data_IF_265090069044
#
_entry.id   IF_265090069044
#
_cell.length_a   1.000
_cell.length_b   1.000
_cell.length_c   1.000
_cell.angle_alpha   90.00
_cell.angle_beta   90.00
_cell.angle_gamma   90.00
#
_symmetry.space_group_name_H-M   'P 1'
#
loop_
_entity.id
_entity.type
_entity.pdbx_description
1 polymer ?
#
# COMPACT_ATOMS: atom_id res chain seq x y z
N UNK A 1 1.06 -16.93 -20.53
CA UNK A 1 0.78 -15.44 -21.10
C UNK A 1 -1.10 -14.77 -20.54
N UNK A 2 -0.68 -13.75 -20.24
CA UNK A 2 -1.75 -12.82 -19.96
C UNK A 2 -2.31 -11.88 -21.28
N UNK A 3 -3.84 -12.02 -21.04
CA UNK A 3 -4.46 -11.68 -22.65
C UNK A 3 -3.78 -9.71 -22.24
N UNK A 4 -3.42 -9.30 -23.44
CA UNK A 4 -3.24 -7.63 -23.65
C UNK A 4 -4.59 -7.05 -23.23
N UNK A 5 -4.85 -6.39 -22.04
CA UNK A 5 -5.41 -5.63 -21.94
C UNK A 5 -4.70 -4.28 -21.75
N UNK A 6 -4.38 -3.60 -23.24
CA UNK A 6 -3.81 -2.42 -23.24
C UNK A 6 -4.24 -1.44 -22.65
N UNK A 7 -5.46 -0.91 -22.29
CA UNK A 7 -5.72 -0.44 -21.55
C UNK A 7 -5.35 -0.21 -19.75
N UNK A 8 -5.51 -1.60 -19.29
CA UNK A 8 -4.79 -1.57 -18.13
C UNK A 8 -3.22 -1.65 -17.64
N UNK A 9 -2.70 -2.02 -18.89
CA UNK A 9 -1.18 -1.92 -18.95
C UNK A 9 -0.40 -0.37 -19.13
N UNK A 10 -1.35 0.52 -19.80
CA UNK A 10 -1.31 2.03 -19.44
C UNK A 10 -0.73 2.58 -18.63
N UNK A 11 -1.78 2.18 -17.40
CA UNK A 11 -1.80 2.40 -16.27
C UNK A 11 -0.25 2.14 -15.21
N UNK A 12 0.39 1.14 -15.83
CA UNK A 12 1.82 0.79 -15.72
C UNK A 12 2.91 2.02 -15.58
N UNK A 13 3.53 1.65 -14.94
CA UNK A 13 4.40 2.80 -14.72
C UNK A 13 5.98 2.02 -14.52
N UNK A 14 7.15 2.07 -15.20
CA UNK A 14 8.22 1.36 -15.06
C UNK A 14 9.67 1.93 -14.06
N UNK A 15 8.70 3.24 -13.84
CA UNK A 15 9.47 4.49 -13.20
C UNK A 15 11.08 5.50 -13.86
N UNK A 16 11.08 4.95 -15.54
CA UNK A 16 11.97 5.38 -15.86
C UNK A 16 12.27 6.45 -16.30
N UNK A 17 11.17 7.59 -16.40
CA UNK A 17 10.96 8.60 -17.28
C UNK A 17 10.32 9.75 -16.11
N UNK A 18 10.86 10.86 -15.21
CA UNK A 18 10.77 11.44 -13.99
C UNK A 18 8.99 12.27 -14.45
N UNK A 19 8.69 12.49 -15.89
CA UNK A 19 7.44 13.05 -16.30
C UNK A 19 6.51 12.27 -16.13
N UNK A 20 6.23 11.02 -15.59
CA UNK A 20 5.60 9.70 -15.82
C UNK A 20 4.57 10.05 -14.55
N UNK A 21 5.11 10.55 -13.48
CA UNK A 21 5.02 10.98 -11.84
C UNK A 21 3.85 11.81 -12.12
N UNK A 22 3.37 12.86 -13.03
CA UNK A 22 2.10 13.27 -13.32
C UNK A 22 0.92 12.51 -13.44
N UNK A 23 1.15 11.63 -14.29
CA UNK A 23 0.25 10.70 -14.50
C UNK A 23 -0.55 9.97 -12.95
N UNK A 24 0.11 10.17 -11.84
CA UNK A 24 0.06 9.71 -10.76
C UNK A 24 -1.52 10.75 -10.03
N UNK A 25 -2.34 10.15 -9.61
CA UNK A 25 -3.15 10.89 -8.36
C UNK A 25 -2.59 10.94 -7.14
N UNK A 26 -3.06 11.38 -6.46
CA UNK A 26 -2.55 11.88 -5.04
C UNK A 26 -3.82 11.80 -3.99
N UNK A 27 -3.73 11.24 -3.53
CA UNK A 27 -4.99 11.28 -2.37
C UNK A 27 -5.03 12.57 -1.85
N UNK A 28 -4.25 13.34 -1.15
CA UNK A 28 -4.73 14.71 -0.52
C UNK A 28 -5.32 15.16 -1.47
N UNK A 29 -4.90 15.43 -2.52
CA UNK A 29 -5.26 16.36 -3.63
C UNK A 29 -6.61 16.08 -3.96
N UNK A 30 -7.31 15.13 -4.44
CA UNK A 30 -8.64 14.72 -4.67
C UNK A 30 -9.09 14.39 -3.49
N UNK A 31 -8.98 14.56 -2.11
CA UNK A 31 -9.74 14.51 -1.28
C UNK A 31 -9.83 16.12 0.16
N UNK A 32 -9.07 17.05 -0.93
CA UNK A 32 -8.91 18.20 -0.34
C UNK A 32 -8.22 17.88 0.95
N UNK A 33 -7.70 16.97 1.21
CA UNK A 33 -6.85 17.37 2.62
C UNK A 33 -5.87 18.11 2.29
N UNK A 34 -5.71 19.30 3.85
CA UNK A 34 -4.34 20.19 3.59
C UNK A 34 -2.79 19.88 3.81
N UNK A 35 -2.92 18.58 4.13
CA UNK A 35 -1.69 17.99 4.51
C UNK A 35 -1.02 16.66 3.15
N UNK A 36 -0.19 17.00 2.74
CA UNK A 36 0.93 16.35 1.55
C UNK A 36 1.33 15.43 2.96
N UNK A 37 1.37 14.45 2.82
CA UNK A 37 2.04 12.89 4.13
C UNK A 37 3.62 12.57 3.27
N UNK A 38 4.01 13.43 2.34
CA UNK A 38 5.18 12.97 2.01
C UNK A 38 6.05 13.86 2.17
N UNK A 39 7.11 13.88 2.44
CA UNK A 39 8.57 14.96 2.44
C UNK A 39 9.12 14.97 1.13
N UNK A 40 9.26 13.36 0.14
CA UNK A 40 9.99 13.35 -0.67
C UNK A 40 9.01 12.51 -1.56
N UNK A 41 8.61 13.04 -3.38
CA UNK A 41 8.59 12.24 -4.26
C UNK A 41 9.09 11.92 -5.53
N UNK A 42 10.35 11.27 -5.77
CA UNK A 42 10.48 11.39 -6.69
C UNK A 42 10.92 10.52 -7.76
N UNK A 43 11.01 9.99 -8.81
CA UNK A 43 11.08 9.39 -10.11
C UNK A 43 12.65 9.78 -10.65
N UNK A 44 13.90 8.70 -9.93
CA UNK A 44 15.03 8.47 -10.85
C UNK A 44 16.15 9.94 -10.49
N UNK A 45 15.18 10.77 -9.42
CA UNK A 45 16.49 11.74 -8.51
C UNK A 45 17.47 10.88 -7.46
N UNK A 46 16.16 10.39 -6.59
CA UNK A 46 17.08 9.61 -5.33
C UNK A 46 18.07 8.20 -5.97
N UNK A 47 17.40 7.52 -7.00
CA UNK A 47 17.54 6.26 -7.18
C UNK A 47 17.22 6.05 -8.40
N UNK A 48 18.40 6.19 -9.66
CA UNK A 48 17.91 6.30 -11.59
C UNK A 48 17.03 4.86 -11.86
N UNK A 49 16.15 4.81 -12.35
CA UNK A 49 14.85 4.57 -12.34
C UNK A 49 13.84 3.66 -11.51
N UNK A 50 14.21 4.17 -10.39
CA UNK A 50 13.11 3.65 -9.38
C UNK A 50 12.10 5.08 -8.66
N UNK A 51 10.77 5.04 -8.34
CA UNK A 51 9.95 6.14 -7.37
C UNK A 51 10.47 6.13 -6.28
N UNK A 52 10.86 6.48 -5.59
CA UNK A 52 11.16 6.94 -4.14
C UNK A 52 10.24 8.05 -3.57
N UNK A 53 9.47 7.62 -1.98
CA UNK A 53 9.02 7.84 -1.63
C UNK A 53 9.53 8.31 -0.04
N UNK A 54 9.57 9.00 0.66
CA UNK A 54 10.13 9.44 2.12
C UNK A 54 8.58 10.23 2.96
N UNK A 55 7.90 9.60 3.82
CA UNK A 55 6.53 9.80 4.24
C UNK A 55 7.13 10.80 5.44
N UNK A 56 6.49 11.31 5.94
CA UNK A 56 6.39 12.12 7.43
C UNK A 56 5.61 11.30 8.12
N UNK A 57 5.88 11.60 9.83
CA UNK A 57 4.72 10.80 10.40
C UNK A 57 3.32 10.54 9.90
N UNK A 58 3.01 9.29 9.94
CA UNK A 58 1.50 9.37 9.40
C UNK A 58 1.32 8.09 9.75
N UNK A 59 -0.04 7.33 9.16
CA UNK A 59 -0.44 5.61 9.18
C UNK A 59 -1.69 5.58 8.51
N UNK A 60 -1.49 4.37 8.09
CA UNK A 60 -2.86 3.99 7.65
C UNK A 60 -3.00 2.75 8.22
N UNK A 61 -4.48 2.63 9.32
CA UNK A 61 -5.01 1.71 10.36
C UNK A 61 -6.43 2.65 10.71
N UNK A 62 -7.73 1.93 10.45
CA UNK A 62 -8.72 2.78 10.76
C UNK A 62 -8.80 3.27 9.94
N UNK A 63 -9.26 4.89 10.53
CA UNK A 63 -9.45 5.91 9.53
C UNK A 63 -8.40 7.28 9.57
N UNK A 64 -7.28 6.74 10.07
CA UNK A 64 -5.35 7.31 9.74
C UNK A 64 -5.77 7.35 8.18
N UNK A 65 -5.14 8.37 7.79
CA UNK A 65 -4.39 8.31 6.36
C UNK A 65 -3.53 9.17 6.25
N UNK A 66 -2.81 7.71 5.37
CA UNK A 66 -1.08 8.47 5.12
C UNK A 66 -1.27 8.28 3.73
N UNK A 67 -0.27 8.44 2.98
CA UNK A 67 -0.43 8.71 1.89
C UNK A 67 -0.64 7.68 0.67
N UNK A 68 -1.20 8.01 -0.49
CA UNK A 68 -1.66 6.75 -1.27
C UNK A 68 -1.61 8.21 -3.10
N UNK A 69 -0.36 7.12 -3.89
CA UNK A 69 -0.56 7.62 -4.97
C UNK A 69 -0.67 6.61 -5.97
N UNK A 70 -1.97 6.98 -6.80
CA UNK A 70 -2.66 5.80 -7.52
C UNK A 70 -3.35 6.06 -8.38
N UNK A 71 -4.08 5.38 -9.00
CA UNK A 71 -4.51 5.36 -10.22
C UNK A 71 -6.02 4.80 -10.12
N UNK A 72 -6.97 4.94 -10.32
CA UNK A 72 -8.43 4.40 -10.86
C UNK A 72 -8.74 2.95 -11.83
N UNK A 73 -8.95 1.91 -11.00
CA UNK A 73 -9.10 0.71 -11.81
C UNK A 73 -10.71 0.35 -11.65
N UNK A 74 -11.50 -0.10 -12.76
CA UNK A 74 -12.92 -0.71 -12.93
C UNK A 74 -12.40 -2.20 -12.60
N UNK A 75 -13.36 -3.31 -12.69
CA UNK A 75 -13.18 -4.40 -12.64
C UNK A 75 -12.22 -5.55 -12.04
N UNK A 76 -11.53 -6.96 -12.52
CA UNK A 76 -10.46 -7.68 -12.34
C UNK A 76 -9.58 -6.66 -12.58
N UNK A 77 -8.30 -7.00 -11.41
CA UNK A 77 -6.79 -6.66 -12.19
C UNK A 77 -5.66 -7.56 -11.07
N UNK A 78 -4.65 -7.60 -11.67
CA UNK A 78 -3.24 -7.38 -10.84
C UNK A 78 -2.23 -6.82 -10.98
N UNK A 79 -1.97 -6.03 -9.73
CA UNK A 79 -1.30 -5.00 -9.43
C UNK A 79 0.18 -5.63 -8.67
N UNK A 80 1.04 -5.40 -9.70
CA UNK A 80 2.47 -5.87 -8.72
C UNK A 80 3.26 -4.66 -8.68
N UNK A 81 4.14 -4.68 -7.97
CA UNK A 81 5.60 -3.92 -7.72
C UNK A 81 6.58 -4.30 -7.31
N UNK A 82 8.07 -3.87 -6.94
CA UNK A 82 8.93 -4.57 -6.84
C UNK A 82 8.93 -3.58 -5.68
N UNK A 83 9.43 -3.30 -4.03
CA UNK A 83 9.77 -2.54 -3.36
C UNK A 83 11.13 -2.72 -2.44
N UNK A 84 12.10 -2.16 -2.00
CA UNK A 84 12.35 -1.87 -0.72
C UNK A 84 12.30 -0.77 0.23
N UNK A 85 12.70 -1.17 1.44
CA UNK A 85 12.55 -0.64 2.63
C UNK A 85 13.74 -0.05 3.24
N UNK A 86 14.46 0.97 3.76
CA UNK A 86 15.32 1.44 4.64
C UNK A 86 15.38 2.36 5.71
N UNK A 87 16.25 2.52 6.66
CA UNK A 87 16.09 3.52 7.20
C UNK A 87 17.08 4.93 6.79
N UNK A 88 16.21 5.65 6.66
CA UNK A 88 16.45 6.87 5.81
C UNK A 88 17.96 7.47 6.65
N UNK A 89 18.02 7.16 7.85
CA UNK A 89 18.93 7.82 8.53
C UNK A 89 20.42 6.53 8.61
N UNK A 90 20.09 6.06 7.66
CA UNK A 90 21.60 4.28 7.52
C UNK A 90 22.51 5.47 6.55
N UNK A 91 23.99 5.26 6.53
CA UNK A 91 24.89 5.61 5.83
C UNK A 91 25.18 4.81 4.56
N UNK A 92 24.19 4.47 3.35
CA UNK A 92 25.00 3.15 2.07
C UNK A 92 24.21 4.50 1.10
N UNK A 93 24.75 3.95 -0.26
CA UNK A 93 24.54 4.70 -1.25
C UNK A 93 22.93 4.47 -1.91
N UNK A 94 22.28 4.44 -1.84
CA UNK A 94 20.82 4.63 -2.91
C UNK A 94 20.92 3.38 -2.90
N UNK A 95 19.72 2.33 -2.68
CA UNK A 95 19.96 0.99 -3.09
C UNK A 95 20.40 -0.27 -2.58
N UNK A 96 21.28 0.24 -1.20
CA UNK A 96 22.36 -0.04 -0.63
C UNK A 96 21.45 -0.32 0.64
N UNK A 97 21.68 -1.86 1.17
CA UNK A 97 20.65 -2.23 2.74
C UNK A 97 21.56 -2.20 3.48
N UNK A 98 22.50 -0.85 3.90
CA UNK A 98 23.67 -0.62 4.59
C UNK A 98 22.99 0.06 5.49
N UNK A 99 21.28 0.69 5.75
CA UNK A 99 21.15 1.77 6.19
C UNK A 99 19.73 0.59 6.83
N UNK A 100 19.92 -0.98 6.97
CA UNK A 100 18.91 -2.06 7.96
C UNK A 100 17.45 -1.34 7.50
N UNK A 101 16.91 -2.26 8.31
CA UNK A 101 14.84 -1.73 8.39
C UNK A 101 14.86 -0.45 8.76
N UNK A 102 13.94 0.13 8.91
CA UNK A 102 13.05 1.68 9.58
C UNK A 102 13.16 0.93 11.26
N UNK A 103 13.40 2.12 12.07
CA UNK A 103 13.46 1.54 13.04
C UNK A 103 12.33 1.57 14.23
N UNK A 104 11.21 2.52 13.44
CA UNK A 104 10.14 2.79 13.88
C UNK A 104 9.22 2.24 13.73
N UNK A 105 8.04 2.05 14.75
CA UNK A 105 6.78 1.28 14.45
C UNK A 105 6.00 1.25 13.34
N UNK A 106 5.58 0.18 12.55
CA UNK A 106 4.70 0.26 11.74
C UNK A 106 5.50 1.13 10.74
N UNK A 107 6.66 1.48 10.34
CA UNK A 107 7.36 1.99 9.05
C UNK A 107 7.67 1.01 7.62
N UNK A 108 6.24 1.46 6.82
CA UNK A 108 5.88 -0.25 6.16
C UNK A 108 5.21 0.85 4.51
N UNK A 109 5.84 -0.08 3.48
CA UNK A 109 5.54 0.48 1.86
C UNK A 109 4.84 -0.83 1.21
N UNK A 110 4.34 -0.44 0.27
CA UNK A 110 3.32 -1.13 -0.35
C UNK A 110 2.22 -0.71 -1.43
N UNK A 111 1.61 -1.68 -1.70
CA UNK A 111 0.37 -1.49 -2.45
C UNK A 111 -0.71 -1.37 -1.76
N UNK A 112 -1.24 -0.32 -1.90
CA UNK A 112 -2.72 -0.18 -1.32
C UNK A 112 -4.10 0.07 -2.29
N UNK A 113 -5.08 -0.83 -2.16
CA UNK A 113 -6.49 -1.07 -2.54
C UNK A 113 -7.18 -0.33 -1.78
N UNK A 114 -7.98 0.64 -2.62
CA UNK A 114 -8.80 1.67 -1.42
C UNK A 114 -10.43 1.81 -2.24
N UNK A 115 -11.42 1.54 -1.49
CA UNK A 115 -12.52 2.24 -2.13
C UNK A 115 -12.84 3.41 -2.10
N UNK A 116 -13.07 4.18 -3.44
CA UNK A 116 -13.24 6.02 -3.24
C UNK A 116 -14.34 6.27 -2.53
N UNK A 117 -14.12 7.32 -1.31
CA UNK A 117 -14.79 7.83 -0.57
C UNK A 117 -16.24 8.65 -1.69
N UNK A 118 -17.35 8.18 -0.86
CA UNK A 118 -18.90 8.64 -1.82
C UNK A 118 -19.22 10.03 -1.36
N UNK A 119 -17.80 10.41 -0.16
CA UNK A 119 -18.58 11.39 0.63
C UNK A 119 -17.75 12.50 0.43
N UNK A 120 -17.05 12.46 -0.57
CA UNK A 120 -15.76 14.09 -0.75
C UNK A 120 -16.74 14.72 -1.44
N UNK A 121 -16.24 16.25 -0.50
CA UNK A 121 -17.44 17.14 -0.90
C UNK A 121 -15.93 18.57 -1.31
N UNK A 122 -15.83 19.12 -2.50
CA UNK A 122 -14.87 20.05 -2.61
C UNK A 122 -15.39 21.29 -1.81
N UNK A 123 -14.38 22.10 -1.39
CA UNK A 123 -13.24 21.92 -1.36
C UNK A 123 -12.22 22.14 -0.13
N UNK A 124 -12.70 21.57 1.14
CA UNK A 124 -11.98 21.42 2.30
C UNK A 124 -12.45 20.12 2.60
N UNK A 125 -11.70 19.50 3.85
CA UNK A 125 -11.95 18.23 4.32
C UNK A 125 -13.21 18.45 5.20
N UNK A 126 -14.01 19.02 5.67
CA UNK A 126 -15.00 19.36 6.18
C UNK A 126 -16.62 17.74 5.89
N UNK A 127 -16.28 18.02 4.54
CA UNK A 127 -17.05 16.30 4.11
C UNK A 127 -16.38 14.96 5.09
N UNK A 128 -15.21 15.19 5.51
CA UNK A 128 -14.82 13.99 6.28
C UNK A 128 -15.22 13.63 7.38
N UNK A 129 -15.98 12.37 7.81
CA UNK A 129 -15.99 12.40 8.96
C UNK A 129 -15.52 10.17 9.21
N UNK A 130 -15.29 9.80 10.31
CA UNK A 130 -14.80 8.71 10.68
C UNK A 130 -15.92 7.72 10.13
N UNK A 131 -15.26 6.01 10.43
CA UNK A 131 -15.88 5.16 9.87
C UNK A 131 -16.61 4.74 8.25
N UNK A 132 -16.00 5.80 7.26
CA UNK A 132 -16.21 5.07 6.11
C UNK A 132 -14.61 4.43 5.25
N UNK A 133 -14.20 4.07 5.88
CA UNK A 133 -12.97 3.94 4.93
C UNK A 133 -12.83 2.54 5.09
N UNK A 134 -12.36 1.96 3.28
CA UNK A 134 -12.37 0.51 2.97
C UNK A 134 -11.34 0.26 2.30
N UNK A 135 -10.21 -0.32 2.47
CA UNK A 135 -8.90 -0.94 2.04
C UNK A 135 -8.81 -1.97 2.58
N UNK A 136 -7.69 -2.24 1.33
CA UNK A 136 -6.51 -3.90 1.39
C UNK A 136 -5.25 -3.17 1.47
N UNK A 137 -4.53 -3.41 2.22
CA UNK A 137 -3.07 -2.72 1.92
C UNK A 137 -2.07 -4.14 2.28
N UNK A 138 -0.86 -4.24 1.47
CA UNK A 138 -0.10 -5.30 1.27
C UNK A 138 1.05 -5.01 1.22
N UNK A 139 1.90 -4.94 2.46
CA UNK A 139 3.51 -4.13 2.42
C UNK A 139 4.64 -4.91 3.37
N UNK A 140 5.74 -4.14 3.08
CA UNK A 140 6.78 -4.57 3.59
C UNK A 140 7.63 -3.53 4.40
N UNK A 141 8.42 -3.90 5.04
CA UNK A 141 9.17 -2.80 5.95
C UNK A 141 9.20 -3.07 7.77
N UNK A 142 9.43 -2.42 8.54
CA UNK A 142 9.14 -2.85 9.90
C UNK A 142 7.65 -2.69 10.32
N UNK A 143 6.97 -3.52 11.01
CA UNK A 143 6.30 -3.48 11.84
C UNK A 143 5.23 -3.54 13.03
N UNK A 144 5.16 -4.43 13.61
CA UNK A 144 5.25 -4.95 15.03
C UNK A 144 6.22 -5.06 15.77
N UNK A 145 7.14 -5.79 14.90
CA UNK A 145 9.26 -5.63 15.53
C UNK A 145 9.63 -4.36 14.82
N UNK A 146 9.96 -3.33 15.68
CA UNK A 146 11.04 -2.37 15.05
C UNK A 146 12.02 -3.11 14.95
N UNK A 147 13.21 -2.37 14.07
CA UNK A 147 14.42 -2.80 13.25
C UNK A 147 14.43 -4.26 12.77
N UNK A 148 13.17 -4.75 12.36
CA UNK A 148 13.10 -6.35 11.39
C UNK A 148 12.30 -5.86 10.83
N UNK A 149 12.82 -6.90 9.33
CA UNK A 149 11.95 -6.46 7.96
C UNK A 149 10.90 -7.72 7.81
N UNK A 150 9.67 -7.06 8.05
CA UNK A 150 8.63 -7.93 7.93
C UNK A 150 7.32 -7.44 6.79
N UNK A 151 6.46 -8.80 6.48
CA UNK A 151 5.36 -8.34 5.56
C UNK A 151 4.21 -8.22 6.18
N UNK A 152 3.48 -7.08 6.03
CA UNK A 152 2.59 -7.11 6.76
C UNK A 152 1.26 -7.33 6.00
N UNK A 153 -0.15 -7.38 6.05
CA UNK A 153 -1.54 -7.55 5.30
C UNK A 153 -2.47 -6.86 6.24
N UNK A 154 -3.35 -5.75 5.65
CA UNK A 154 -4.38 -4.90 6.39
C UNK A 154 -5.50 -4.84 5.62
N UNK A 155 -6.42 -5.54 6.71
CA UNK A 155 -7.66 -5.04 5.88
C UNK A 155 -8.89 -4.56 7.22
N UNK A 156 -9.21 -3.07 6.08
CA UNK A 156 -10.02 -2.21 6.78
C UNK A 156 -11.32 -2.07 5.94
N UNK A 157 -12.65 -1.72 7.06
CA UNK A 157 -14.19 -2.21 6.90
C UNK A 157 -14.74 -0.93 7.33
N UNK A 158 -15.42 -0.09 6.44
CA UNK A 158 -16.47 0.58 7.27
C UNK A 158 -16.90 0.08 8.44
N UNK A 159 -17.25 1.33 9.40
CA UNK A 159 -17.95 0.84 10.75
C UNK A 159 -19.76 0.76 10.57
N UNK A 160 -19.74 -0.40 11.07
CA UNK A 160 -20.94 -1.22 10.87
C UNK A 160 -21.57 -1.10 12.58
N UNK A 161 -22.80 -0.26 12.76
CA UNK A 161 -23.02 -0.05 13.96
C UNK A 161 -23.73 -0.84 14.69
N UNK A 162 -23.03 -0.88 16.34
CA UNK A 162 -23.06 0.32 16.79
C UNK A 162 -21.57 0.96 17.13
N UNK A 163 -20.71 0.46 15.95
CA UNK A 163 -19.13 0.59 15.59
C UNK A 163 -19.03 2.58 14.61
N UNK A 164 -18.10 3.34 15.44
CA UNK A 164 -18.52 4.85 14.85
C UNK A 164 -16.81 4.86 14.08
N UNK A 165 -16.40 4.35 13.95
CA UNK A 165 -14.87 4.07 13.12
C UNK A 165 -14.65 3.16 12.76
N UNK A 166 -14.02 3.10 11.83
CA UNK A 166 -13.28 2.14 10.32
C UNK A 166 -12.83 0.70 11.35
N UNK A 167 -12.84 -0.36 10.98
CA UNK A 167 -12.08 -1.95 11.93
C UNK A 167 -11.20 -2.21 10.76
N UNK A 168 -9.98 -2.12 11.28
CA UNK A 168 -8.96 -2.65 10.82
C UNK A 168 -8.67 -4.00 11.43
N UNK A 169 -8.32 -5.65 10.64
CA UNK A 169 -7.19 -6.48 11.00
C UNK A 169 -6.33 -6.46 10.19
N UNK A 170 -5.04 -6.53 10.67
CA UNK A 170 -3.81 -7.15 10.33
C UNK A 170 -3.33 -8.63 10.24
N UNK A 171 -2.16 -8.78 9.90
CA UNK A 171 -1.37 -10.16 10.17
C UNK A 171 -0.31 -9.76 9.78
N UNK A 172 0.85 -9.65 10.56
CA UNK A 172 2.22 -9.45 10.52
C UNK A 172 3.34 -10.65 10.68
N UNK A 173 4.17 -10.78 9.54
CA UNK A 173 5.09 -11.75 9.72
C UNK A 173 6.46 -11.25 9.01
N UNK A 174 7.47 -12.40 9.55
CA UNK A 174 8.95 -12.03 9.37
C UNK A 174 8.93 -11.86 7.85
N UNK A 175 10.34 -11.02 7.38
CA UNK A 175 10.60 -11.23 6.00
C UNK A 175 12.18 -10.81 6.20
N UNK A 176 12.92 -11.19 4.92
CA UNK A 176 14.49 -11.26 4.96
C UNK A 176 14.65 -9.86 4.29
N UNK A 177 15.92 -9.09 4.15
CA UNK A 177 16.61 -8.47 3.82
C UNK A 177 16.53 -8.48 2.02
N UNK A 178 16.16 -7.48 1.44
CA UNK A 178 16.50 -7.37 0.15
C UNK A 178 15.44 -6.82 -0.19
N UNK A 179 15.14 -6.45 -2.05
CA UNK A 179 13.65 -6.53 -2.24
C UNK A 179 13.00 -7.62 -2.99
N UNK A 180 11.66 -6.93 -2.22
CA UNK A 180 10.23 -8.07 -2.10
C UNK A 180 9.64 -7.46 -3.33
N UNK A 181 8.84 -8.41 -3.92
CA UNK A 181 8.17 -8.50 -4.57
C UNK A 181 6.39 -8.73 -4.10
N UNK A 182 5.80 -7.74 -4.10
CA UNK A 182 4.06 -7.67 -3.90
C UNK A 182 3.11 -7.70 -4.77
N UNK A 183 2.14 -7.84 -5.01
CA UNK A 183 0.98 -8.46 -6.08
C UNK A 183 -0.07 -8.73 -5.02
N UNK A 184 -1.07 -7.56 -5.30
CA UNK A 184 -2.45 -8.11 -5.51
C UNK A 184 -3.47 -8.54 -6.36
N UNK A 185 -4.04 -9.52 -6.40
CA UNK A 185 -5.26 -10.02 -7.42
C UNK A 185 -6.36 -9.56 -7.07
N UNK A 186 -7.09 -8.62 -7.41
CA UNK A 186 -9.00 -8.83 -7.35
C UNK A 186 -9.57 -9.82 -8.75
N UNK A 187 -10.17 -10.63 -7.71
CA UNK A 187 -11.20 -11.43 -8.59
C UNK A 187 -12.31 -11.50 -8.31
N UNK A 188 -13.06 -10.80 -8.80
CA UNK A 188 -14.98 -10.40 -7.98
C UNK A 188 -14.62 -9.89 -6.95
N UNK A 189 -15.23 -10.42 -5.84
CA UNK A 189 -15.33 -9.97 -4.35
C UNK A 189 -14.07 -10.37 -3.75
N UNK A 190 -13.19 -11.12 -4.45
CA UNK A 190 -12.13 -11.69 -3.61
C UNK A 190 -10.39 -10.73 -3.90
N UNK A 191 -9.67 -10.99 -3.12
CA UNK A 191 -8.66 -10.19 -3.11
C UNK A 191 -7.71 -11.13 -2.65
N UNK A 192 -6.57 -11.51 -3.90
CA UNK A 192 -5.55 -12.41 -3.17
C UNK A 192 -4.23 -11.84 -3.25
N UNK A 193 -3.52 -11.62 -2.28
CA UNK A 193 -2.33 -11.05 -1.50
C UNK A 193 -1.30 -12.14 -1.47
N UNK A 194 -0.15 -12.06 -2.57
CA UNK A 194 0.94 -12.98 -2.94
C UNK A 194 2.28 -11.88 -2.31
N UNK A 195 3.33 -12.65 -2.18
CA UNK A 195 4.88 -11.94 -2.35
C UNK A 195 5.87 -12.83 -2.53
N UNK A 196 6.53 -12.42 -2.70
CA UNK A 196 8.26 -12.99 -3.57
C UNK A 196 9.06 -12.22 -2.93
N UNK A 197 9.92 -12.99 -1.90
CA UNK A 197 11.41 -12.52 -1.39
C UNK A 197 12.12 -12.94 -2.62
N UNK A 198 13.27 -11.99 -2.05
CA UNK A 198 14.81 -12.48 -3.20
C UNK A 198 15.28 -13.64 -3.10
N UNK A 199 14.62 -14.46 -4.42
CA UNK A 199 15.69 -15.79 -4.15
C UNK A 199 14.50 -17.20 -3.61
N UNK A 200 13.35 -15.92 -3.31
CA UNK A 200 12.30 -17.29 -3.04
C UNK A 200 11.07 -17.56 -4.50
N UNK A 201 10.47 -18.66 -4.12
CA UNK A 201 9.23 -18.73 -4.71
C UNK A 201 8.08 -17.69 -4.16
N UNK A 202 7.17 -17.24 -5.18
CA UNK A 202 5.77 -16.83 -5.27
C UNK A 202 5.38 -17.84 -4.13
N UNK A 203 4.69 -17.27 -2.96
CA UNK A 203 3.56 -17.58 -2.10
C UNK A 203 2.39 -16.57 -1.74
N UNK A 204 1.44 -17.32 -1.61
CA UNK A 204 -0.08 -16.85 -0.79
C UNK A 204 0.41 -16.17 0.13
N UNK A 205 0.11 -14.84 0.91
CA UNK A 205 -0.45 -14.13 1.92
C UNK A 205 -1.02 -14.39 2.69
N UNK A 206 -2.15 -14.14 2.08
CA UNK A 206 -3.58 -13.79 2.54
C UNK A 206 -4.31 -13.17 1.51
N UNK A 207 -5.58 -14.26 1.57
CA UNK A 207 -7.03 -14.57 0.81
C UNK A 207 -8.02 -13.59 1.31
N UNK A 208 -8.67 -12.82 1.17
CA UNK A 208 -9.88 -12.02 1.55
C UNK A 208 -11.05 -11.98 0.93
N UNK A 209 -12.06 -12.35 1.21
CA UNK A 209 -13.57 -12.07 0.60
C UNK A 209 -14.42 -10.36 1.26
N UNK A 210 -14.01 -9.60 -0.15
CA UNK A 210 -14.23 -8.29 0.33
C UNK A 210 -15.42 -8.02 -0.81
N UNK A 211 -16.75 -8.19 -0.75
CA UNK A 211 -17.90 -7.69 -1.38
C UNK A 211 -18.12 -6.12 -1.05
N UNK A 212 -17.81 -5.93 0.23
CA UNK A 212 -17.93 -4.28 0.95
C UNK A 212 -17.56 -3.30 -0.56
N UNK A 213 -16.09 -4.18 -1.26
CA UNK A 213 -15.15 -2.82 -1.91
C UNK A 213 -16.15 -2.92 -3.73
N UNK A 214 -16.15 -1.19 -3.90
CA UNK A 214 -16.98 -1.35 -5.04
C UNK A 214 -16.63 -1.69 -6.54
N UNK A 215 -17.25 -1.56 -7.91
CA UNK A 215 -16.59 -2.59 -8.94
C UNK A 215 -15.34 -1.76 -9.47
N UNK A 216 -15.28 -0.50 -8.67
CA UNK A 216 -14.11 0.44 -9.46
C UNK A 216 -12.87 0.74 -8.14
N UNK A 217 -12.26 1.12 -7.74
CA UNK A 217 -11.21 1.21 -6.92
C UNK A 217 -9.87 2.13 -7.33
N UNK A 218 -9.81 2.54 -6.52
CA UNK A 218 -8.26 3.27 -5.94
C UNK A 218 -6.96 1.99 -6.14
N UNK A 219 -6.26 2.23 -6.68
CA UNK A 219 -4.99 1.02 -6.65
C UNK A 219 -3.69 1.84 -6.95
N UNK A 220 -2.85 1.81 -5.82
CA UNK A 220 -1.36 2.15 -5.89
C UNK A 220 -0.27 2.30 -5.00
N UNK A 221 0.85 2.97 -4.62
CA UNK A 221 1.71 2.78 -3.90
C UNK A 221 1.56 4.26 -2.73
N UNK A 222 1.83 3.25 -1.50
CA UNK A 222 1.79 3.84 -0.38
C UNK A 222 2.61 3.72 0.58
N UNK A 223 3.38 5.09 1.34
CA UNK A 223 4.11 4.56 2.77
C UNK A 223 3.85 5.50 4.03
N UNK A 224 4.12 4.98 4.97
CA UNK A 224 3.99 5.78 6.06
C UNK A 224 4.90 5.09 7.35
N UNK A 225 4.90 5.38 8.28
CA UNK A 225 5.94 5.38 9.15
C UNK A 225 5.86 6.21 10.72
N UNK A 226 6.21 5.20 11.79
CA UNK A 226 6.12 5.93 13.18
C UNK A 226 4.37 5.88 13.60
N UNK A 227 4.26 4.76 14.02
CA UNK A 227 2.81 4.25 14.32
C UNK A 227 3.03 5.06 16.25
N UNK A 228 4.21 4.78 16.90
CA UNK A 228 3.82 5.88 18.25
C UNK A 228 3.52 7.03 18.33
N UNK A 229 3.96 7.71 17.69
CA UNK A 229 3.39 9.03 16.72
C UNK A 229 2.20 9.27 16.45
N UNK A 230 2.00 8.92 15.65
CA UNK A 230 1.21 8.91 14.66
C UNK A 230 0.02 8.21 15.43
N UNK A 231 -0.51 7.38 16.09
CA UNK A 231 -1.65 6.67 16.66
C UNK A 231 -1.77 7.49 18.37
N UNK A 232 -0.83 8.86 18.50
CA UNK A 232 -1.00 9.41 19.73
C UNK A 232 -2.13 10.57 19.17
N UNK A 233 -2.02 11.19 18.35
CA UNK A 233 -2.90 12.10 17.36
C UNK A 233 -4.84 11.67 17.49
N UNK A 234 -5.62 12.94 17.32
CA UNK A 234 -7.05 12.38 17.13
C UNK A 234 -6.73 12.29 15.41
N UNK A 235 -7.66 11.22 14.82
CA UNK A 235 -8.16 11.38 13.19
C UNK A 235 -8.08 12.51 12.19
N UNK A 236 -9.44 13.04 12.87
CA UNK A 236 -9.31 14.59 11.72
C UNK A 236 -7.98 15.82 12.23
N UNK A 237 -7.11 15.25 13.17
CA UNK A 237 -5.79 16.65 13.11
C UNK A 237 -4.89 15.70 12.43
N UNK A 238 -4.62 14.70 12.62
CA UNK A 238 -3.63 13.37 12.06
C UNK A 238 -3.70 13.41 10.32
N UNK A 239 -4.94 13.47 10.18
CA UNK A 239 -5.25 13.72 8.11
C UNK A 239 -4.77 14.81 7.67
N UNK A 240 -5.16 15.83 8.41
CA UNK A 240 -5.17 17.48 8.16
C UNK A 240 -3.65 17.75 8.69
N UNK A 241 -2.99 17.75 9.05
CA UNK A 241 -1.56 17.88 9.36
C UNK A 241 -0.19 17.55 8.88
N UNK A 242 0.95 17.79 8.96
CA UNK A 242 2.20 17.25 8.58
C UNK A 242 2.65 17.01 10.08
N UNK A 243 3.18 15.91 10.39
CA UNK A 243 3.97 15.67 11.49
C UNK A 243 5.52 15.19 11.17
N UNK A 244 6.38 16.29 11.24
CA UNK A 244 7.98 15.84 10.84
C UNK A 244 8.42 16.11 12.68
N UNK A 245 10.07 15.57 12.69
CA UNK A 245 10.82 15.66 13.32
C UNK A 245 11.07 17.02 14.14
N UNK A 246 10.69 18.60 13.69
CA UNK A 246 10.56 19.43 13.99
C UNK A 246 8.97 19.83 15.10
N UNK A 247 7.86 18.81 14.82
CA UNK A 247 7.27 19.25 15.68
C UNK A 247 6.98 18.27 16.77
N UNK A 248 7.02 19.09 17.91
CA UNK A 248 7.25 18.61 19.14
C UNK A 248 5.80 18.61 20.18
N UNK A 249 5.42 17.91 20.17
CA UNK A 249 4.34 17.51 21.51
C UNK A 249 5.29 17.56 22.79
N UNK A 250 5.03 17.95 23.74
CA UNK A 250 6.21 17.72 25.12
C UNK A 250 6.58 16.65 25.24
N UNK A 251 8.14 16.10 25.12
CA UNK A 251 8.46 14.69 25.27
C UNK A 251 7.86 13.81 24.47
N UNK A 252 7.53 14.08 23.29
CA UNK A 252 7.53 13.41 22.11
C UNK A 252 8.04 14.00 20.84
N UNK A 253 9.12 13.30 19.86
CA UNK A 253 9.48 13.81 18.61
C UNK A 253 9.34 13.02 17.57
N UNK A 254 8.23 13.28 16.97
CA UNK A 254 8.29 12.24 15.98
C UNK A 254 9.68 12.47 14.94
N UNK A 255 9.70 10.89 14.15
CA UNK A 255 11.22 10.85 13.66
C UNK A 255 10.85 9.53 12.42
N UNK A 256 10.21 10.24 11.63
CA UNK A 256 10.07 9.22 9.95
C UNK A 256 11.62 9.03 9.64
N UNK A 257 11.83 7.61 9.70
CA UNK A 257 12.88 7.23 9.44
C UNK A 257 13.02 6.32 8.17
N UNK A 258 11.67 6.36 7.59
CA UNK A 258 11.56 5.38 6.29
C UNK A 258 11.70 6.09 4.93
N UNK A 259 13.14 5.59 3.90
CA UNK A 259 12.60 5.35 2.57
C UNK A 259 12.90 4.41 2.10
N UNK A 260 11.59 4.69 1.08
CA UNK A 260 11.12 3.27 0.17
C UNK A 260 10.88 4.04 -1.36
N UNK A 261 11.51 2.35 -1.90
CA UNK A 261 11.79 2.43 -3.40
C UNK A 261 11.24 1.44 -3.91
N UNK A 262 10.66 2.00 -4.95
CA UNK A 262 9.86 0.92 -6.01
C UNK A 262 10.60 0.77 -7.59
N UNK A 263 10.39 -0.19 -7.96
CA UNK A 263 11.52 -0.33 -9.41
C UNK A 263 10.39 -0.45 -10.62
N UNK A 264 9.01 -0.49 -10.25
CA UNK A 264 7.58 -0.08 -11.07
C UNK A 264 6.59 -0.94 -10.73
N UNK A 265 5.27 -0.18 -10.96
CA UNK A 265 3.86 -0.35 -10.43
C UNK A 265 3.11 -1.08 -11.68
N UNK A 266 2.63 -2.16 -12.26
CA UNK A 266 2.69 -3.08 -12.99
C UNK A 266 0.98 -3.44 -13.01
N UNK A 267 0.02 -3.25 -13.99
CA UNK A 267 -1.28 -3.66 -13.82
C UNK A 267 -1.36 -5.04 -15.10
N UNK A 268 -2.31 -5.74 -14.97
CA UNK A 268 -2.63 -6.74 -15.98
C UNK A 268 -3.97 -7.32 -15.75
N UNK A 269 -4.96 -8.29 -16.74
CA UNK A 269 -6.21 -8.55 -16.16
C UNK A 269 -5.97 -9.62 -15.76
N UNK A 270 -6.42 -10.52 -15.10
CA UNK A 270 -6.27 -11.81 -13.86
C UNK A 270 -7.14 -12.51 -14.99
N UNK A 271 -6.52 -13.93 -16.01
CA UNK A 271 -6.81 -14.64 -16.57
C UNK A 271 -7.33 -15.78 -15.26
N UNK A 272 -8.91 -16.02 -15.26
CA UNK A 272 -9.29 -16.88 -14.40
C UNK A 272 -9.46 -18.25 -15.20
N UNK A 273 -8.44 -19.75 -14.57
CA UNK A 273 -9.05 -20.74 -15.12
C UNK A 273 -10.02 -21.01 -15.44
N UNK A 274 -10.95 -22.19 -16.27
CA UNK A 274 -12.46 -22.10 -16.48
C UNK A 274 -12.72 -23.19 -14.82
N UNK A 275 -11.67 -24.14 -14.46
CA UNK A 275 -12.17 -24.53 -13.54
C UNK A 275 -12.16 -23.26 -12.00
N UNK A 276 -12.47 -22.95 -12.13
CA UNK A 276 -11.85 -21.71 -11.14
C UNK A 276 -13.01 -20.67 -11.17
N UNK A 277 -13.69 -20.46 -12.49
CA UNK A 277 -14.70 -19.53 -12.49
C UNK A 277 -15.98 -19.79 -11.27
N UNK A 278 -16.09 -18.94 -10.63
CA UNK A 278 -16.99 -18.88 -9.51
C UNK A 278 -17.18 -19.19 -8.36
N UNK A 279 -15.94 -20.48 -8.18
CA UNK A 279 -14.92 -20.94 -7.40
C UNK A 279 -15.05 -19.83 -5.52
N UNK A 280 -14.81 -19.97 -4.58
CA UNK A 280 -14.46 -18.98 -3.65
C UNK A 280 -13.25 -19.28 -3.19
N UNK A 281 -12.73 -18.18 -4.17
CA UNK A 281 -10.94 -18.24 -4.31
C UNK A 281 -10.18 -17.85 -2.77
N UNK A 282 -11.12 -17.01 -1.73
CA UNK A 282 -11.12 -16.61 -0.31
C UNK A 282 -10.83 -18.16 0.51
N UNK A 283 -11.54 -19.20 0.28
CA UNK A 283 -11.34 -20.69 1.05
C UNK A 283 -10.74 -21.59 0.05
N UNK A 284 -9.31 -22.09 1.40
CA UNK A 284 -8.09 -22.51 1.01
C UNK A 284 -8.76 -24.33 0.59
N UNK A 285 -9.69 -24.59 0.98
CA UNK A 285 -10.30 -26.36 1.06
C UNK A 285 -11.42 -26.10 -0.35
N UNK A 286 -11.77 -25.16 -0.75
CA UNK A 286 -12.41 -25.13 -2.51
C UNK A 286 -11.05 -24.57 -3.57
N UNK A 287 -10.35 -24.21 -2.99
CA UNK A 287 -8.76 -23.61 -4.39
C UNK A 287 -7.63 -23.53 -3.55
N UNK A 288 -6.97 -24.31 -3.38
CA UNK A 288 -5.57 -24.69 -3.03
C UNK A 288 -4.49 -23.37 -3.71
N UNK A 289 -3.44 -23.41 -3.04
CA UNK A 289 -2.51 -22.30 -3.88
C UNK A 289 -1.98 -22.30 -4.21
N UNK A 290 -1.39 -23.93 -4.40
CA UNK A 290 -0.58 -24.14 -6.17
C UNK A 290 -1.42 -23.47 -7.23
N UNK A 291 -2.84 -23.94 -7.07
CA UNK A 291 -3.97 -23.37 -7.93
C UNK A 291 -4.36 -21.83 -7.66
N UNK A 292 -4.00 -21.21 -6.93
CA UNK A 292 -3.92 -19.61 -7.26
C UNK A 292 -2.53 -19.23 -7.70
N UNK A 293 -1.46 -19.53 -7.63
CA UNK A 293 -0.10 -19.77 -7.55
C UNK A 293 0.10 -19.85 -9.43
N UNK A 294 -0.69 -21.19 -9.99
CA UNK A 294 -0.42 -21.59 -11.11
C UNK A 294 -1.05 -20.71 -11.94
N UNK A 295 -2.42 -19.47 -11.78
CA UNK A 295 -2.29 -18.49 -12.61
C UNK A 295 -1.93 -16.68 -12.60
N UNK A 296 -1.68 -17.20 -11.01
CA UNK A 296 -1.16 -15.39 -10.44
C UNK A 296 0.13 -15.17 -10.35
N UNK A 297 0.99 -16.28 -10.22
CA UNK A 297 2.65 -16.03 -10.15
C UNK A 297 3.42 -16.05 -11.43
N UNK A 298 2.83 -16.24 -12.68
CA UNK A 298 3.44 -16.07 -13.63
C UNK A 298 2.99 -14.77 -14.34
N UNK A 299 4.15 -14.22 -15.03
CA UNK A 299 4.17 -13.00 -15.68
C UNK A 299 4.29 -11.66 -14.74
N UNK A 300 4.28 -10.66 -15.00
CA UNK A 300 5.37 -9.59 -15.72
C UNK A 300 6.29 -9.02 -14.73
#
# INVERSE_FOLDING_TARGET
>A
DWPEDAQIRRLSDEFGQPATLGNWRRIWRDEYWPADQLEQLDIGATRPGWLSMVPHTSSWYQDYRGELSYTVIAGDFVASTRVETYNRAGSGPPGSLAGGPPDSEYSLAGVLVRAPRADVVCCDPSWWQPGGERYVFLSFGSASQTGAWQIETKSTRAAIPPETHSVSALEVGPASAGPVELRVARIGPYLILLVRESGQAWRVQRRMNRPDLPGTLQVGLTVYTDWAIAGTWPYAEHNASVITSAWQSPGTSADPDLLAQFDYLRFVRPQVPPPLVGANLADPGAVSDAQLLAFLAPGP
#
